data_IF_010661281219
#
_entry.id   IF_010661281219
#
_cell.length_a   1.000
_cell.length_b   1.000
_cell.length_c   1.000
_cell.angle_alpha   90.00
_cell.angle_beta   90.00
_cell.angle_gamma   90.00
#
_symmetry.space_group_name_H-M   'P 1'
#
loop_
_entity.id
_entity.type
_entity.pdbx_description
1 polymer ?
#
# COMPACT_ATOMS: atom_id res chain seq x y z
N UNK A 1 6.01 19.21 11.07
CA UNK A 1 6.68 19.31 10.12
C UNK A 1 6.29 20.15 9.37
N UNK A 2 7.00 21.51 9.49
CA UNK A 2 6.88 22.69 8.67
C UNK A 2 5.96 22.60 7.35
N UNK A 3 4.95 22.95 6.87
CA UNK A 3 3.90 22.91 5.70
C UNK A 3 4.87 24.40 4.67
N UNK A 4 5.75 23.67 3.94
CA UNK A 4 5.96 24.90 3.02
C UNK A 4 5.50 25.64 1.94
N UNK A 5 6.02 26.82 1.85
CA UNK A 5 5.48 27.01 0.56
C UNK A 5 5.14 26.38 -0.76
N UNK A 6 6.37 25.64 -1.14
CA UNK A 6 5.92 24.93 -2.01
C UNK A 6 5.25 23.50 -2.18
N UNK A 7 4.92 23.05 -0.92
CA UNK A 7 3.62 22.00 -0.48
C UNK A 7 2.69 23.06 -1.04
N UNK A 8 2.29 23.73 -0.32
CA UNK A 8 1.26 24.56 -0.44
C UNK A 8 1.02 24.55 -1.49
N UNK A 9 1.70 25.23 -2.57
CA UNK A 9 1.81 24.92 -4.58
C UNK A 9 1.20 23.85 -4.68
N UNK A 10 1.82 22.61 -4.30
CA UNK A 10 1.27 21.98 -5.41
C UNK A 10 -0.03 21.26 -4.87
N UNK A 11 -0.31 21.11 -3.19
CA UNK A 11 -1.60 20.87 -2.68
C UNK A 11 -2.66 21.59 -4.07
N UNK A 12 -2.36 23.23 -3.89
CA UNK A 12 -3.27 23.80 -5.04
C UNK A 12 -3.46 23.18 -6.25
N UNK A 13 -2.28 23.00 -7.01
CA UNK A 13 -2.08 22.52 -8.17
C UNK A 13 -2.72 21.49 -8.42
N UNK A 14 -3.10 20.30 -7.50
CA UNK A 14 -3.28 19.36 -7.64
C UNK A 14 -5.18 19.36 -7.61
N UNK A 15 -5.07 20.25 -6.26
CA UNK A 15 -6.82 20.45 -6.04
C UNK A 15 -7.66 21.32 -7.12
N UNK A 16 -6.48 21.62 -7.87
CA UNK A 16 -7.39 22.98 -8.67
C UNK A 16 -7.62 21.87 -9.85
N UNK A 17 -7.37 20.93 -9.71
CA UNK A 17 -7.75 19.90 -11.91
C UNK A 17 -9.35 19.63 -11.36
N UNK A 18 -9.89 19.57 -10.00
CA UNK A 18 -11.13 19.37 -9.75
C UNK A 18 -12.02 20.33 -9.30
N UNK A 19 -13.61 20.52 -9.99
CA UNK A 19 -14.39 20.94 -9.77
C UNK A 19 -15.02 20.98 -8.70
N UNK A 20 -14.94 19.80 -7.91
CA UNK A 20 -16.21 19.24 -6.29
C UNK A 20 -15.34 19.42 -5.37
N UNK A 21 -15.71 20.33 -4.86
CA UNK A 21 -15.40 21.54 -3.30
C UNK A 21 -14.88 20.44 -2.57
N UNK A 22 -15.52 18.98 -2.16
CA UNK A 22 -15.28 18.24 -1.17
C UNK A 22 -14.03 17.53 -1.71
N UNK A 23 -13.65 17.36 -3.36
CA UNK A 23 -12.20 16.36 -3.86
C UNK A 23 -11.57 17.90 -4.14
N UNK A 24 -11.63 18.43 -3.92
CA UNK A 24 -10.70 19.71 -3.66
C UNK A 24 -9.82 20.06 -2.46
N UNK A 25 -11.08 19.94 -1.60
CA UNK A 25 -10.79 19.98 0.01
C UNK A 25 -9.55 18.24 0.15
N UNK A 26 -10.20 17.50 -0.02
CA UNK A 26 -9.45 16.05 0.33
C UNK A 26 -8.30 16.15 -0.48
N UNK A 27 -7.78 16.12 -1.92
CA UNK A 27 -7.02 15.93 -2.66
C UNK A 27 -5.89 17.35 -2.05
N UNK A 28 -6.45 18.49 -1.69
CA UNK A 28 -5.30 19.41 -0.87
C UNK A 28 -4.87 18.89 0.35
N UNK A 29 -5.52 18.34 1.31
CA UNK A 29 -4.98 17.87 2.32
C UNK A 29 -4.16 16.47 2.41
N UNK A 30 -4.80 15.92 1.18
CA UNK A 30 -3.88 14.21 0.87
C UNK A 30 -2.34 14.74 0.67
N UNK A 31 -2.58 15.94 -0.39
CA UNK A 31 -1.19 15.76 -0.64
C UNK A 31 -0.46 16.55 0.00
N UNK A 32 -1.10 17.89 1.46
CA UNK A 32 0.44 17.89 2.06
C UNK A 32 0.52 17.26 3.23
N UNK A 33 -0.39 16.00 3.33
CA UNK A 33 0.16 14.98 4.38
C UNK A 33 1.22 13.56 3.42
N UNK A 34 1.08 13.79 2.41
CA UNK A 34 2.36 12.95 1.90
C UNK A 34 3.67 13.69 1.86
N UNK A 35 3.22 14.92 1.18
CA UNK A 35 4.59 16.04 1.30
C UNK A 35 5.22 16.23 2.40
N UNK A 36 4.41 16.43 4.26
CA UNK A 36 4.58 15.82 5.25
C UNK A 36 5.74 14.93 5.54
N UNK A 37 5.01 13.97 5.23
CA UNK A 37 5.63 12.26 5.49
C UNK A 37 6.95 12.22 4.59
N UNK A 38 6.88 12.43 3.65
CA UNK A 38 7.71 12.53 2.72
C UNK A 38 8.91 13.24 2.95
N UNK A 39 9.14 14.78 3.58
CA UNK A 39 9.99 15.42 3.84
C UNK A 39 10.59 14.73 5.51
N UNK A 40 9.47 14.13 6.54
CA UNK A 40 10.41 13.23 7.46
C UNK A 40 10.87 12.26 7.09
N UNK A 41 10.73 11.37 6.26
CA UNK A 41 11.50 10.27 6.05
C UNK A 41 12.77 10.23 4.78
N UNK A 42 12.32 11.71 4.17
CA UNK A 42 14.10 12.69 3.89
C UNK A 42 15.20 12.86 4.60
N UNK A 43 14.37 13.15 6.32
CA UNK A 43 15.35 13.40 7.46
C UNK A 43 16.10 12.25 7.73
N UNK A 44 15.12 11.28 7.71
CA UNK A 44 15.93 9.94 7.97
C UNK A 44 16.48 9.36 7.48
N UNK A 45 16.98 10.28 6.12
CA UNK A 45 17.82 9.40 4.75
C UNK A 45 16.92 8.05 4.47
N UNK A 46 15.64 8.08 4.42
CA UNK A 46 14.80 7.18 4.12
C UNK A 46 14.31 7.20 2.28
N UNK A 47 14.92 6.55 1.29
CA UNK A 47 14.16 7.11 -0.22
C UNK A 47 13.16 7.12 -0.33
N UNK A 48 11.99 7.72 -1.04
CA UNK A 48 10.73 7.83 -1.44
C UNK A 48 10.74 7.93 -2.77
N UNK A 49 9.58 7.52 -3.76
CA UNK A 49 9.69 7.93 -4.78
C UNK A 49 7.75 8.05 -5.13
N UNK A 50 7.49 9.50 -5.65
CA UNK A 50 5.93 10.19 -5.63
C UNK A 50 5.88 9.70 -7.13
N UNK A 51 6.96 9.22 -8.10
CA UNK A 51 5.85 9.11 -9.13
C UNK A 51 5.66 7.33 -9.46
N UNK A 52 5.64 6.60 -8.47
CA UNK A 52 5.33 5.64 -8.02
C UNK A 52 3.81 5.58 -7.31
N UNK A 53 3.24 6.84 -6.81
CA UNK A 53 2.57 7.00 -5.89
C UNK A 53 1.21 7.49 -6.51
N UNK A 54 0.08 6.40 -6.37
CA UNK A 54 -1.60 6.32 -6.99
C UNK A 54 -1.74 7.68 -6.77
N UNK A 55 -1.81 8.65 -5.91
CA UNK A 55 -1.89 10.50 -5.25
C UNK A 55 -1.14 11.12 -6.27
N UNK A 56 -0.02 11.18 -7.20
CA UNK A 56 0.65 11.40 -8.36
C UNK A 56 -0.52 11.70 -9.25
N UNK A 57 -0.79 9.98 -9.65
CA UNK A 57 -1.45 10.19 -11.03
C UNK A 57 -2.86 10.81 -10.65
N UNK A 58 -2.69 11.33 -12.12
CA UNK A 58 -4.41 12.20 -12.12
C UNK A 58 -5.51 11.91 -12.10
N UNK A 59 -5.26 10.43 -12.95
CA UNK A 59 -6.71 10.05 -13.28
C UNK A 59 -7.15 8.82 -12.10
N UNK A 60 -6.11 8.49 -11.35
CA UNK A 60 -6.29 7.79 -10.13
C UNK A 60 -6.60 8.94 -9.04
N UNK A 61 -6.11 9.95 -8.61
CA UNK A 61 -6.58 11.39 -8.21
C UNK A 61 -7.89 11.21 -8.28
N UNK A 62 -8.31 11.52 -9.73
CA UNK A 62 -9.82 12.05 -9.83
C UNK A 62 -10.98 11.03 -9.10
N UNK A 63 -10.40 10.06 -8.87
CA UNK A 63 -11.42 8.90 -8.69
C UNK A 63 -11.66 8.26 -7.09
N UNK A 64 -10.22 8.20 -6.75
CA UNK A 64 -10.04 7.95 -5.55
C UNK A 64 -9.72 8.71 -3.98
N UNK A 65 -9.52 8.63 -3.12
CA UNK A 65 -9.04 9.41 -1.71
C UNK A 65 -7.81 8.07 -1.13
N UNK A 66 -6.86 8.55 -2.23
CA UNK A 66 -5.42 8.08 -1.81
C UNK A 66 -4.35 8.74 -1.47
N UNK A 67 -3.68 8.72 -0.56
CA UNK A 67 -2.33 9.56 0.21
C UNK A 67 -1.21 8.69 0.26
N UNK A 68 -1.24 8.25 -1.13
CA UNK A 68 -0.11 6.95 -0.89
C UNK A 68 1.22 7.19 -0.49
N UNK A 69 2.11 7.03 -0.32
CA UNK A 69 4.01 7.35 -0.31
C UNK A 69 4.60 5.95 -0.64
N UNK A 70 5.30 5.80 -1.74
CA UNK A 70 5.83 4.68 -2.32
C UNK A 70 7.49 5.11 -1.53
N UNK A 71 7.86 4.22 -0.71
CA UNK A 71 8.89 3.73 -0.25
C UNK A 71 10.17 2.92 -0.95
N UNK A 72 11.03 3.39 -1.53
CA UNK A 72 11.52 2.85 -2.10
C UNK A 72 12.01 1.09 -1.89
N UNK A 73 11.93 0.35 -2.55
CA UNK A 73 12.30 -1.41 -2.40
C UNK A 73 11.52 -1.38 -1.52
N UNK A 74 10.32 -1.08 -0.84
CA UNK A 74 9.59 -1.94 0.62
C UNK A 74 8.16 -1.96 0.09
N UNK A 75 7.52 -0.63 -0.46
CA UNK A 75 6.02 -0.81 -0.71
C UNK A 75 5.79 0.94 -0.33
N UNK A 76 4.02 0.66 -0.68
CA UNK A 76 3.87 1.55 -0.06
C UNK A 76 2.95 2.10 1.43
N UNK A 77 3.46 3.21 2.29
CA UNK A 77 2.53 3.02 3.14
C UNK A 77 1.43 4.65 3.00
N UNK A 78 0.19 4.50 3.82
CA UNK A 78 -0.79 5.49 3.45
C UNK A 78 -0.58 6.35 4.22
N UNK A 79 -1.02 7.77 3.91
CA UNK A 79 -0.66 9.01 4.54
C UNK A 79 -2.14 10.02 4.93
N UNK A 80 -2.82 9.19 6.04
CA UNK A 80 -3.97 9.62 6.49
C UNK A 80 -4.27 11.17 7.03
N UNK A 81 -4.78 12.45 6.23
CA UNK A 81 -4.80 13.83 7.12
C UNK A 81 -5.85 13.57 8.35
N UNK A 82 -5.50 14.68 9.11
CA UNK A 82 -6.75 15.34 9.97
C UNK A 82 -6.81 16.35 10.06
N UNK A 83 -7.72 17.73 9.54
CA UNK A 83 -7.56 18.98 10.00
C UNK A 83 -7.65 19.31 11.33
N UNK A 84 -6.67 19.90 11.67
CA UNK A 84 -6.97 20.80 12.75
C UNK A 84 -7.96 22.05 13.13
N UNK A 85 -9.38 21.22 14.06
CA UNK A 85 -10.38 22.98 14.29
C UNK A 85 -11.81 22.32 13.15
N UNK A 86 -11.52 21.51 12.77
CA UNK A 86 -12.99 20.95 11.73
C UNK A 86 -13.28 19.60 12.10
N UNK A 87 -14.57 19.29 12.35
CA UNK A 87 -15.60 17.99 12.47
C UNK A 87 -15.70 17.82 11.24
N UNK A 88 -15.31 16.09 10.78
CA UNK A 88 -15.87 15.62 9.58
C UNK A 88 -17.29 15.98 8.61
N UNK A 89 -17.04 16.58 7.76
CA UNK A 89 -18.24 16.80 7.21
C UNK A 89 -18.61 15.48 6.48
N UNK A 90 -19.14 14.15 7.34
CA UNK A 90 -20.22 13.55 6.68
C UNK A 90 -21.79 13.42 7.29
N UNK A 91 -21.94 14.29 7.89
CA UNK A 91 -23.51 14.47 8.80
C UNK A 91 -23.20 16.14 9.14
N UNK A 92 -24.38 16.69 8.63
CA UNK A 92 -23.90 18.80 8.76
C UNK A 92 -24.24 18.86 9.63
N UNK A 93 -23.87 18.14 11.24
CA UNK A 93 -23.36 19.19 12.12
C UNK A 93 -22.04 20.14 12.51
N UNK A 94 -22.40 21.28 11.74
CA UNK A 94 -21.37 22.19 12.59
C UNK A 94 -21.06 22.21 14.03
N UNK A 95 -20.98 21.76 14.90
CA UNK A 95 -20.29 21.61 16.46
C UNK A 95 -18.29 21.29 16.24
N UNK A 96 -18.06 22.97 15.64
CA UNK A 96 -16.63 22.47 16.00
C UNK A 96 -15.45 22.53 17.55
N UNK A 97 -15.50 20.73 17.33
CA UNK A 97 -14.42 20.97 18.70
C UNK A 97 -13.21 20.91 18.29
N UNK A 98 -12.27 21.40 19.51
CA UNK A 98 -11.45 22.01 19.54
C UNK A 98 -9.98 20.94 19.73
N UNK A 99 -10.66 19.95 19.95
CA UNK A 99 -10.19 18.52 19.90
C UNK A 99 -9.79 17.37 18.87
N UNK A 100 -8.48 16.83 18.33
CA UNK A 100 -8.55 15.95 17.42
C UNK A 100 -9.74 14.78 17.52
N UNK A 101 -10.39 14.27 16.25
CA UNK A 101 -11.24 12.87 16.49
C UNK A 101 -10.90 11.88 16.94
N UNK A 102 -11.77 11.18 17.65
CA UNK A 102 -10.92 10.10 18.18
C UNK A 102 -10.46 8.85 17.33
N UNK A 103 -11.11 8.98 15.86
CA UNK A 103 -10.67 7.48 14.89
C UNK A 103 -10.59 8.67 13.54
N UNK A 104 -9.53 8.00 12.78
CA UNK A 104 -9.40 8.35 11.27
C UNK A 104 -9.97 7.47 10.17
N UNK A 105 -10.83 7.83 9.05
CA UNK A 105 -11.39 6.91 8.16
C UNK A 105 -10.26 6.37 7.17
N UNK A 106 -10.11 5.01 6.66
CA UNK A 106 -9.71 4.61 5.64
C UNK A 106 -10.52 4.34 4.73
N UNK A 107 -10.60 5.04 3.46
CA UNK A 107 -11.13 4.45 2.81
C UNK A 107 -10.61 2.96 1.92
N UNK A 108 -12.44 2.46 1.07
CA UNK A 108 -11.73 1.23 0.75
C UNK A 108 -10.55 0.36 -0.15
N UNK A 109 -9.97 1.66 -1.16
CA UNK A 109 -9.30 1.56 -2.26
C UNK A 109 -7.38 1.81 -1.47
N UNK A 110 -7.68 1.74 0.26
CA UNK A 110 -6.35 2.26 0.44
C UNK A 110 -6.20 1.39 2.05
N UNK A 111 -6.90 0.36 2.01
CA UNK A 111 -7.13 -0.81 2.95
C UNK A 111 -6.06 -1.39 2.94
N UNK A 112 -5.75 -2.29 1.27
CA UNK A 112 -5.28 -3.19 0.99
C UNK A 112 -3.77 -2.54 0.20
N UNK A 113 -2.85 -3.26 0.07
CA UNK A 113 -1.60 -3.10 -0.79
C UNK A 113 -1.00 -2.09 -0.03
N UNK A 114 -1.15 -1.56 1.44
CA UNK A 114 0.09 -0.74 2.22
C UNK A 114 0.43 -1.60 3.11
N UNK A 115 1.97 -1.07 3.52
CA UNK A 115 2.73 -1.65 4.49
C UNK A 115 2.70 -1.08 5.36
N UNK A 116 2.02 -0.13 5.69
CA UNK A 116 1.55 0.80 7.17
C UNK A 116 0.58 2.20 6.58
N UNK A 117 0.34 2.65 7.85
CA UNK A 117 -0.49 4.10 8.01
C UNK A 117 0.17 4.93 8.71
N UNK A 118 0.28 6.31 8.43
CA UNK A 118 0.80 7.31 9.29
C UNK A 118 -0.20 8.19 9.27
N UNK A 119 -0.56 8.85 10.71
CA UNK A 119 -1.79 9.69 10.84
C UNK A 119 -1.16 10.99 10.73
N UNK A 120 -1.63 11.86 10.09
CA UNK A 120 -1.23 13.07 9.86
C UNK A 120 -2.09 14.61 10.18
N UNK A 121 -1.65 15.05 11.68
CA UNK A 121 -2.59 16.43 11.68
C UNK A 121 -2.38 17.46 11.10
N UNK A 122 -3.13 18.04 9.92
CA UNK A 122 -2.65 19.31 9.42
C UNK A 122 -3.01 20.49 10.09
N UNK A 123 -2.49 21.74 10.77
CA UNK A 123 -2.37 22.61 10.92
C UNK A 123 -2.55 24.01 9.98
N UNK A 124 -3.07 24.70 9.14
CA UNK A 124 -3.20 25.31 7.85
C UNK A 124 -2.63 26.53 8.82
N UNK A 125 -3.35 27.00 9.81
CA UNK A 125 -3.41 28.43 10.33
C UNK A 125 -1.51 28.91 10.82
N UNK A 126 -1.31 27.40 11.51
CA UNK A 126 0.24 27.23 12.02
C UNK A 126 1.62 27.04 10.49
N UNK A 127 0.72 26.37 9.54
CA UNK A 127 1.49 25.56 8.25
C UNK A 127 2.89 24.30 8.98
N UNK A 128 1.86 23.97 9.54
CA UNK A 128 2.56 22.71 10.37
C UNK A 128 1.88 21.45 10.00
N UNK A 129 2.03 20.48 9.94
CA UNK A 129 1.74 19.00 9.69
C UNK A 129 2.13 18.31 11.09
N UNK A 130 1.57 18.05 11.91
CA UNK A 130 1.99 16.56 13.07
C UNK A 130 1.87 15.05 12.67
N UNK A 131 2.71 14.18 13.06
CA UNK A 131 3.00 12.80 12.45
C UNK A 131 2.09 12.48 13.70
N UNK A 132 1.08 11.98 13.71
CA UNK A 132 0.51 11.76 15.09
C UNK A 132 1.18 10.49 15.74
N UNK A 133 1.41 9.70 14.91
CA UNK A 133 1.24 8.25 15.04
C UNK A 133 1.27 7.06 13.67
N UNK A 134 1.61 5.64 13.88
CA UNK A 134 1.42 4.65 13.28
C UNK A 134 0.86 3.65 13.53
N UNK A 135 -0.17 2.67 12.24
CA UNK A 135 -1.05 1.68 12.05
C UNK A 135 -0.07 1.40 11.24
N UNK A 136 -0.09 -0.75 11.48
CA UNK A 136 0.81 -1.66 10.77
C UNK A 136 -0.27 -1.93 9.32
N UNK A 137 -2.07 -1.73 10.36
CA UNK A 137 -2.83 -2.45 9.52
C UNK A 137 -4.13 -1.21 9.41
N UNK A 138 -5.12 -1.48 8.61
CA UNK A 138 -6.44 -0.58 8.80
C UNK A 138 -7.94 -1.47 7.92
N UNK A 139 -7.40 -2.89 8.44
CA UNK A 139 -8.63 -3.90 8.23
C UNK A 139 -10.13 -3.12 8.69
N UNK A 140 -10.15 -2.95 9.75
CA UNK A 140 -11.67 -2.20 10.01
C UNK A 140 -11.27 -1.19 9.53
N UNK A 141 -11.11 -0.33 8.38
CA UNK A 141 -11.27 0.52 7.84
C UNK A 141 -11.44 1.97 8.79
N UNK A 142 -10.60 1.58 10.18
CA UNK A 142 -10.61 2.89 11.09
C UNK A 142 -9.40 3.05 11.65
N UNK A 143 -8.30 3.81 12.31
CA UNK A 143 -7.67 4.60 12.87
C UNK A 143 -8.09 4.94 13.78
N UNK A 144 -7.80 4.03 14.79
CA UNK A 144 -7.54 4.98 16.49
C UNK A 144 -6.82 5.10 17.11
N UNK A 145 -6.84 6.65 17.35
CA UNK A 145 -5.74 7.78 17.56
C UNK A 145 -5.17 6.99 18.86
N UNK A 146 -5.80 6.76 19.88
CA UNK A 146 -4.89 6.72 21.05
C UNK A 146 -4.30 5.54 20.85
N UNK A 147 -4.57 4.39 19.73
CA UNK A 147 -3.92 3.06 19.73
C UNK A 147 -2.74 3.42 18.49
N UNK A 148 -2.78 4.18 18.11
CA UNK A 148 -1.44 4.49 17.14
C UNK A 148 -0.23 4.11 18.02
N UNK A 149 0.86 3.30 17.16
CA UNK A 149 2.15 3.44 17.52
C UNK A 149 2.83 4.22 17.44
N UNK A 150 4.41 4.52 17.93
CA UNK A 150 5.10 5.38 17.73
C UNK A 150 5.47 5.43 16.10
N UNK A 151 6.39 6.56 16.36
CA UNK A 151 6.90 7.18 14.88
C UNK A 151 8.54 6.01 14.95
N UNK A 152 9.15 5.48 15.88
CA UNK A 152 9.92 4.53 15.87
C UNK A 152 9.56 3.29 15.62
N UNK A 153 8.48 2.85 16.12
CA UNK A 153 7.70 1.67 16.15
C UNK A 153 7.75 1.39 14.74
N UNK A 154 6.69 2.61 13.65
CA UNK A 154 7.08 2.43 12.55
C UNK A 154 8.31 2.35 11.37
N UNK A 155 9.15 2.52 12.67
CA UNK A 155 11.19 2.70 11.80
C UNK A 155 11.57 1.34 11.81
N UNK A 156 11.31 0.31 13.07
CA UNK A 156 11.15 -0.84 13.47
C UNK A 156 10.31 -1.63 12.58
N UNK A 157 8.94 -1.21 12.20
CA UNK A 157 8.61 -2.05 11.25
C UNK A 157 9.06 -2.06 9.60
N UNK A 158 9.64 -0.88 9.39
CA UNK A 158 10.15 -0.58 8.00
C UNK A 158 11.35 -1.94 8.02
N UNK A 159 12.14 -1.63 8.84
CA UNK A 159 13.43 -2.63 9.42
C UNK A 159 12.89 -4.38 9.30
N UNK A 160 11.87 -4.76 9.70
CA UNK A 160 11.32 -6.18 9.75
C UNK A 160 11.02 -6.49 8.67
N UNK A 161 10.11 -5.00 7.79
CA UNK A 161 10.17 -5.92 6.02
C UNK A 161 11.29 -5.84 5.50
N UNK A 162 11.93 -4.97 5.73
CA UNK A 162 13.25 -4.52 4.55
C UNK A 162 14.40 -6.28 4.82
N UNK A 163 14.44 -7.13 5.99
CA UNK A 163 14.97 -8.16 6.45
C UNK A 163 14.12 -9.11 6.26
N UNK A 164 12.79 -9.40 5.85
CA UNK A 164 11.79 -10.57 5.36
C UNK A 164 12.00 -10.07 3.47
N UNK A 165 12.47 -9.33 2.97
CA UNK A 165 12.53 -9.42 1.64
C UNK A 165 13.12 -10.44 1.10
N UNK A 166 12.68 -10.77 0.11
CA UNK A 166 13.22 -12.39 -0.11
C UNK A 166 13.64 -11.90 -1.50
N UNK A 167 15.36 -12.42 -1.91
CA UNK A 167 15.48 -12.35 -3.40
C UNK A 167 15.31 -13.89 -3.67
N UNK A 168 14.53 -13.34 -5.30
CA UNK A 168 13.96 -14.64 -5.80
C UNK A 168 15.20 -15.44 -6.46
N UNK A 169 16.55 -14.28 -7.16
CA UNK A 169 16.64 -14.78 -7.96
C UNK A 169 17.82 -15.97 -7.18
N UNK A 170 18.15 -15.50 -5.83
CA UNK A 170 19.00 -16.04 -5.11
C UNK A 170 18.45 -17.52 -4.85
N UNK A 171 17.11 -17.67 -4.47
CA UNK A 171 16.61 -18.38 -4.25
C UNK A 171 16.49 -19.35 -5.37
N UNK A 172 16.44 -18.98 -6.90
CA UNK A 172 16.42 -19.91 -8.13
C UNK A 172 17.84 -20.39 -8.45
N UNK A 173 18.79 -19.40 -7.67
CA UNK A 173 20.20 -19.92 -7.67
C UNK A 173 20.30 -21.11 -6.58
N UNK A 174 19.61 -21.56 -5.55
CA UNK A 174 19.69 -22.57 -5.02
C UNK A 174 20.65 -22.27 -3.63
N UNK A 175 20.53 -20.64 -3.59
CA UNK A 175 21.11 -19.84 -2.48
C UNK A 175 19.80 -19.86 -1.00
N UNK A 176 20.14 -20.29 -0.56
CA UNK A 176 19.29 -20.59 0.28
C UNK A 176 19.86 -20.00 1.88
N UNK A 177 18.50 -19.50 2.88
CA UNK A 177 19.42 -18.83 4.15
C UNK A 177 18.66 -20.12 5.32
N UNK A 178 18.63 -20.27 6.36
CA UNK A 178 18.41 -21.39 7.06
C UNK A 178 17.17 -21.81 7.42
N UNK A 179 16.14 -20.85 7.01
CA UNK A 179 14.87 -20.48 7.10
C UNK A 179 13.86 -20.73 5.88
N UNK A 180 14.85 -21.26 5.00
CA UNK A 180 13.91 -21.56 3.78
C UNK A 180 14.16 -23.12 3.50
N UNK A 181 13.32 -23.58 2.51
CA UNK A 181 13.25 -24.39 1.99
C UNK A 181 13.29 -24.80 0.39
N UNK A 182 14.19 -25.92 -0.11
CA UNK A 182 14.55 -26.08 -1.44
C UNK A 182 13.00 -25.97 -2.20
N UNK A 183 12.93 -26.18 -3.59
CA UNK A 183 12.11 -26.21 -4.66
C UNK A 183 11.86 -27.28 -4.35
N UNK A 184 12.07 -28.45 -4.07
CA UNK A 184 11.88 -29.57 -4.85
C UNK A 184 11.14 -30.49 -3.42
N UNK A 185 10.93 -30.15 -2.13
CA UNK A 185 10.65 -29.97 -0.95
C UNK A 185 8.71 -29.70 -1.17
N UNK A 186 8.55 -28.78 -2.34
CA UNK A 186 7.16 -28.02 -2.47
C UNK A 186 6.79 -29.55 -3.68
N UNK A 187 7.89 -30.44 -4.47
CA UNK A 187 7.10 -31.18 -5.46
C UNK A 187 7.11 -32.64 -4.51
N UNK A 188 8.15 -32.88 -3.64
CA UNK A 188 8.08 -34.31 -2.91
C UNK A 188 6.67 -34.28 -1.99
N UNK A 189 6.00 -35.41 -2.10
CA UNK A 189 5.04 -35.68 -1.03
C UNK A 189 5.46 -36.25 -0.37
N UNK A 190 5.50 -35.47 0.84
CA UNK A 190 6.36 -36.04 2.74
C UNK A 190 5.34 -37.51 2.35
N UNK A 191 5.64 -38.45 3.38
CA UNK A 191 5.34 -39.38 3.54
C UNK A 191 4.38 -38.96 4.73
N UNK A 192 2.72 -39.54 4.53
CA UNK A 192 1.68 -39.28 5.43
C UNK A 192 2.06 -39.82 6.49
N UNK A 193 2.55 -39.14 7.54
CA UNK A 193 2.32 -39.54 9.09
C UNK A 193 0.92 -39.74 9.44
N UNK A 194 0.12 -40.75 9.58
CA UNK A 194 -1.07 -41.14 9.52
C UNK A 194 -1.88 -40.04 10.63
N UNK A 195 -3.02 -39.56 9.72
CA UNK A 195 -3.36 -38.12 10.94
C UNK A 195 -4.50 -38.98 11.77
N UNK A 196 -4.81 -38.59 13.00
CA UNK A 196 -6.06 -39.62 13.95
C UNK A 196 -7.07 -38.60 12.94
N UNK A 197 -8.51 -39.49 13.13
CA UNK A 197 -9.44 -38.85 12.33
C UNK A 197 -10.17 -37.82 13.10
N UNK A 198 -9.80 -36.81 12.30
CA UNK A 198 -10.22 -36.05 13.04
C UNK A 198 -11.64 -35.28 10.86
N UNK A 199 -13.14 -36.06 11.22
CA UNK A 199 -13.65 -36.07 9.74
C UNK A 199 -14.07 -34.53 9.49
N UNK A 200 -13.30 -34.14 8.13
CA UNK A 200 -13.83 -33.08 7.87
C UNK A 200 -14.82 -33.31 6.20
N UNK A 201 -15.69 -32.82 6.17
CA UNK A 201 -16.53 -33.39 4.43
C UNK A 201 -16.21 -33.06 3.83
N UNK A 202 -14.95 -32.25 3.61
CA UNK A 202 -14.88 -31.84 1.76
C UNK A 202 -13.27 -32.04 1.58
N UNK A 203 -13.15 -32.90 0.67
CA UNK A 203 -11.66 -33.35 -0.09
C UNK A 203 -11.37 -31.87 -0.77
N UNK A 204 -10.68 -31.25 -0.09
CA UNK A 204 -9.77 -30.56 -0.91
C UNK A 204 -9.47 -31.15 -2.13
N UNK A 205 -9.88 -30.76 -3.56
CA UNK A 205 -9.30 -30.73 -5.10
C UNK A 205 -8.03 -29.62 -4.78
N UNK A 206 -7.31 -28.68 -4.16
CA UNK A 206 -6.69 -27.64 -4.54
C UNK A 206 -5.47 -28.58 -5.66
N UNK A 207 -4.47 -29.50 -5.22
CA UNK A 207 -3.71 -30.04 -5.77
C UNK A 207 -4.29 -30.30 -7.24
N UNK A 208 -5.21 -30.83 -7.93
CA UNK A 208 -5.73 -31.23 -9.14
C UNK A 208 -6.12 -29.46 -9.63
N UNK A 209 -6.55 -28.53 -8.91
CA UNK A 209 -6.75 -27.34 -9.28
C UNK A 209 -5.19 -26.60 -9.69
N UNK A 210 -4.26 -26.87 -8.81
CA UNK A 210 -2.80 -26.44 -9.41
C UNK A 210 -2.24 -26.85 -10.36
N UNK A 211 -2.46 -27.91 -10.58
CA UNK A 211 -1.83 -28.59 -11.37
C UNK A 211 -2.22 -28.28 -12.94
N UNK A 212 -3.73 -28.31 -13.06
CA UNK A 212 -4.29 -27.76 -13.97
C UNK A 212 -4.26 -26.47 -14.46
N UNK A 213 -3.96 -24.86 -13.50
CA UNK A 213 -3.67 -23.94 -13.70
C UNK A 213 -2.63 -23.55 -14.30
N UNK A 214 -1.28 -24.39 -14.24
CA UNK A 214 -0.20 -24.67 -14.41
C UNK A 214 -0.18 -24.89 -15.73
N UNK A 215 -0.79 -26.36 -16.16
CA UNK A 215 -0.65 -26.42 -17.67
C UNK A 215 -1.21 -26.04 -18.34
N UNK A 216 -2.10 -24.73 -17.96
CA UNK A 216 -3.08 -24.00 -18.87
C UNK A 216 -2.30 -22.95 -19.35
N UNK A 217 -1.73 -22.60 -18.52
CA UNK A 217 -0.49 -21.86 -18.19
C UNK A 217 0.62 -21.55 -19.04
N UNK A 218 1.21 -22.98 -19.33
CA UNK A 218 2.13 -23.05 -20.22
C UNK A 218 1.70 -23.59 -22.08
N UNK A 219 0.76 -23.74 -21.70
CA UNK A 219 -0.20 -24.49 -23.12
C UNK A 219 -0.40 -22.86 -23.63
N UNK A 220 -0.94 -22.08 -23.00
CA UNK A 220 -1.54 -20.27 -23.82
C UNK A 220 0.14 -19.78 -23.88
N UNK A 221 0.78 -20.39 -23.57
CA UNK A 221 2.46 -19.35 -23.72
C UNK A 221 2.66 -19.81 -25.21
N UNK A 222 3.19 -20.88 -24.82
CA UNK A 222 3.53 -21.87 -26.75
C UNK A 222 2.52 -21.62 -27.22
N UNK A 223 1.17 -21.68 -27.60
CA UNK A 223 0.08 -21.11 -28.64
C UNK A 223 0.49 -19.70 -29.10
N UNK A 224 0.80 -18.88 -28.12
CA UNK A 224 1.35 -17.47 -28.27
C UNK A 224 2.58 -17.42 -29.28
N UNK A 225 3.33 -17.98 -28.69
CA UNK A 225 4.64 -18.24 -29.37
C UNK A 225 4.24 -19.14 -30.61
N UNK A 226 3.41 -20.28 -31.55
CA UNK A 226 3.62 -20.67 -32.52
C UNK A 226 2.66 -19.84 -32.97
N UNK A 227 1.70 -19.30 -32.78
CA UNK A 227 1.01 -17.83 -33.63
C UNK A 227 2.12 -16.86 -34.36
N UNK A 228 2.60 -16.23 -33.01
CA UNK A 228 3.57 -15.55 -33.54
C UNK A 228 5.24 -15.97 -34.52
N UNK A 229 5.22 -17.16 -34.37
CA UNK A 229 6.15 -17.85 -35.60
C UNK A 229 5.23 -18.15 -36.79
N UNK A 230 4.70 -18.27 -36.77
CA UNK A 230 2.93 -18.68 -37.75
C UNK A 230 2.83 -17.38 -38.47
N UNK A 231 2.98 -16.20 -37.89
CA UNK A 231 2.68 -14.74 -38.45
C UNK A 231 3.69 -14.25 -38.74
N UNK A 232 4.79 -14.60 -38.37
CA UNK A 232 6.54 -14.71 -39.60
C UNK A 232 6.50 -15.26 -40.58
N UNK A 233 5.97 -16.27 -40.27
CA UNK A 233 6.81 -17.25 -41.67
C UNK A 233 5.44 -16.39 -42.49
N UNK A 234 4.20 -15.67 -42.34
CA UNK A 234 3.26 -15.35 -43.14
C UNK A 234 3.99 -13.71 -43.94
N UNK A 235 4.86 -13.59 -43.31
CA UNK A 235 5.46 -12.22 -43.73
C UNK A 235 6.65 -12.44 -44.60
N UNK A 236 7.09 -13.48 -44.61
CA UNK A 236 8.40 -13.65 -45.34
C UNK A 236 8.18 -14.42 -46.86
N UNK A 237 6.92 -14.81 -47.00
CA UNK A 237 6.62 -15.60 -48.32
C UNK A 237 5.43 -14.64 -48.97
#
# INVERSE_FOLDING_TARGET
>A
MPITQKAIRLAWQFASEHQHHQKVEQVYINTLAVLAVCDYLKILDIETDLTQCDSWNPVIRLFENVADLYIKGLGKIECRPIRRGHQNAENGKQNCSPNLPEMCRVPTEAREERIGYIVVEIDENEKEARLLGFAPTAETGELVLRDLHSLDDFLIHLEKISASKVDLRQWLENIFTSDWQSVESIFDPQPETEPTEIENPVKSNLGNWLKNVAETSWQKLEQGKQNLEDLIFLMII
#
